data_IF_436844776534
#
_entry.id   IF_436844776534
#
_cell.length_a   1.000
_cell.length_b   1.000
_cell.length_c   1.000
_cell.angle_alpha   90.00
_cell.angle_beta   90.00
_cell.angle_gamma   90.00
#
_symmetry.space_group_name_H-M   'P 1'
#
loop_
_entity.id
_entity.type
_entity.pdbx_description
1 polymer ?
#
# COMPACT_ATOMS: atom_id res chain seq x y z
N UNK A 1 33.96 46.68 44.07
CA UNK A 1 34.38 45.72 42.91
C UNK A 1 34.08 44.29 43.85
N UNK A 2 33.98 44.17 44.90
CA UNK A 2 33.38 42.80 45.31
C UNK A 2 32.25 42.35 45.36
N UNK A 3 31.00 43.08 44.72
CA UNK A 3 29.45 42.70 44.35
C UNK A 3 29.75 42.20 43.17
N UNK A 4 30.45 42.84 41.83
CA UNK A 4 30.50 42.57 40.40
C UNK A 4 31.48 41.31 40.50
N UNK A 5 32.27 40.40 40.91
CA UNK A 5 33.07 39.11 40.90
C UNK A 5 32.28 38.25 41.83
N UNK A 6 31.25 38.53 42.52
CA UNK A 6 30.29 37.58 42.95
C UNK A 6 29.25 37.25 41.70
N UNK A 7 28.75 38.51 40.97
CA UNK A 7 27.60 38.09 39.87
C UNK A 7 28.29 37.07 38.68
N UNK A 8 29.08 37.27 38.31
CA UNK A 8 30.14 37.11 36.99
C UNK A 8 30.23 35.23 37.80
N UNK A 9 30.55 35.03 39.09
CA UNK A 9 31.13 33.61 39.17
C UNK A 9 29.58 32.84 39.75
N UNK A 10 28.84 33.67 40.10
CA UNK A 10 27.41 33.06 39.98
C UNK A 10 26.83 32.90 38.62
N UNK A 11 26.79 33.70 37.51
CA UNK A 11 26.50 33.82 36.76
C UNK A 11 26.85 32.08 35.22
N UNK A 12 28.99 32.25 36.11
CA UNK A 12 29.27 31.21 35.29
C UNK A 12 29.02 29.98 36.02
N UNK A 13 28.56 29.30 36.99
CA UNK A 13 28.38 28.35 37.04
C UNK A 13 27.25 27.78 37.02
N UNK A 14 25.86 29.15 36.78
CA UNK A 14 24.37 28.76 36.36
C UNK A 14 24.67 28.20 35.13
N UNK A 15 26.06 28.96 34.12
CA UNK A 15 25.88 28.25 32.47
C UNK A 15 26.64 26.78 32.96
N UNK A 16 27.24 26.39 33.52
CA UNK A 16 28.29 25.26 33.73
C UNK A 16 27.15 24.29 34.02
N UNK A 17 26.17 24.42 35.32
CA UNK A 17 24.80 24.00 35.67
C UNK A 17 23.98 23.49 34.36
N UNK A 18 23.60 24.51 33.41
CA UNK A 18 22.51 24.45 32.46
C UNK A 18 23.19 23.64 31.31
N UNK A 19 24.60 23.51 31.34
CA UNK A 19 25.58 23.24 29.95
C UNK A 19 25.38 21.46 30.84
N UNK A 20 25.59 20.91 31.91
CA UNK A 20 24.99 19.96 32.81
C UNK A 20 24.21 19.31 32.96
N UNK A 21 23.11 19.85 32.07
CA UNK A 21 21.36 19.54 32.23
C UNK A 21 20.90 19.89 30.88
N UNK A 22 21.13 20.55 30.04
CA UNK A 22 20.49 20.73 29.04
C UNK A 22 21.58 19.31 28.21
N UNK A 23 20.62 18.47 28.00
CA UNK A 23 20.94 17.45 26.42
C UNK A 23 20.96 17.86 25.70
N UNK A 24 21.79 18.78 24.75
CA UNK A 24 21.29 18.56 23.13
C UNK A 24 21.40 17.32 22.51
N UNK A 25 19.98 17.22 21.49
CA UNK A 25 20.12 16.51 20.54
C UNK A 25 21.26 16.44 19.20
N UNK A 26 21.91 15.66 19.37
CA UNK A 26 23.37 15.91 17.95
C UNK A 26 22.39 15.16 16.69
N UNK A 27 22.10 16.02 16.05
CA UNK A 27 21.90 15.76 14.92
C UNK A 27 22.23 15.58 13.72
N UNK A 28 23.69 15.80 13.82
CA UNK A 28 24.81 14.30 13.27
C UNK A 28 25.24 13.41 13.26
N UNK A 29 24.72 13.24 14.54
CA UNK A 29 25.27 11.59 14.58
C UNK A 29 23.97 10.64 14.04
N UNK A 30 24.47 10.21 13.07
CA UNK A 30 23.71 9.24 12.31
C UNK A 30 23.52 8.14 13.32
N UNK A 31 22.39 7.65 14.04
CA UNK A 31 22.29 6.24 15.03
C UNK A 31 22.10 5.18 13.76
N UNK A 32 22.56 5.58 12.83
CA UNK A 32 22.41 4.13 11.40
C UNK A 32 23.40 3.56 11.19
N UNK A 33 24.56 3.76 11.80
CA UNK A 33 26.27 3.44 11.79
C UNK A 33 25.96 1.82 11.48
N UNK A 34 24.66 1.38 12.27
CA UNK A 34 24.72 -0.37 12.22
C UNK A 34 23.97 -1.18 11.36
N UNK A 35 23.77 -0.02 10.82
CA UNK A 35 22.63 -0.66 9.16
C UNK A 35 23.56 -1.45 8.16
N UNK A 36 22.93 -2.71 7.41
CA UNK A 36 23.55 -3.29 6.85
C UNK A 36 23.70 -2.67 4.88
N UNK A 37 22.79 -1.53 5.08
CA UNK A 37 22.43 -0.81 3.60
C UNK A 37 23.41 -0.32 3.34
N UNK A 38 24.20 0.13 4.52
CA UNK A 38 25.01 1.24 4.41
C UNK A 38 26.44 0.75 4.58
N UNK A 39 26.32 -0.59 5.08
CA UNK A 39 27.81 -1.24 5.13
C UNK A 39 27.75 -1.70 3.72
N UNK A 40 26.97 -2.51 3.16
CA UNK A 40 26.95 -2.63 1.72
C UNK A 40 27.07 -1.79 0.08
N UNK A 41 26.42 -0.31 0.71
CA UNK A 41 27.03 0.80 -0.22
C UNK A 41 27.98 0.95 0.38
N UNK A 42 28.94 1.32 1.42
CA UNK A 42 30.62 1.46 1.63
C UNK A 42 31.17 0.43 0.97
N UNK A 43 30.93 -1.02 0.97
CA UNK A 43 31.48 -2.50 0.49
C UNK A 43 31.45 -1.91 -0.95
N UNK A 44 30.64 -1.99 -2.01
CA UNK A 44 30.51 -1.28 -3.25
C UNK A 44 31.26 -0.19 -3.64
N UNK A 45 31.49 0.60 -3.03
CA UNK A 45 32.09 1.80 -3.03
C UNK A 45 33.89 1.69 -2.73
N UNK A 46 34.51 0.45 -2.08
CA UNK A 46 35.42 0.28 -1.98
C UNK A 46 36.04 1.16 -0.85
N UNK A 47 35.11 1.51 0.26
CA UNK A 47 35.58 1.91 1.68
C UNK A 47 35.89 0.64 2.44
N UNK A 48 34.62 0.04 2.24
CA UNK A 48 35.36 -1.44 2.93
C UNK A 48 35.84 -2.37 2.18
N UNK A 49 36.75 -3.52 2.86
CA UNK A 49 37.39 -4.34 2.22
C UNK A 49 37.93 -5.60 3.34
N UNK A 50 37.84 -6.57 2.68
CA UNK A 50 38.23 -7.80 3.82
C UNK A 50 39.06 -7.60 4.93
N UNK A 51 38.49 -8.20 5.89
CA UNK A 51 39.09 -8.12 6.97
C UNK A 51 38.71 -6.83 7.95
N UNK A 52 37.69 -5.70 7.56
CA UNK A 52 37.45 -4.34 8.06
C UNK A 52 36.55 -4.60 9.31
N UNK A 53 36.50 -4.01 9.60
CA UNK A 53 35.28 -4.23 11.26
C UNK A 53 34.31 -3.52 10.96
N UNK A 54 33.10 -3.99 11.30
CA UNK A 54 31.59 -3.47 11.15
C UNK A 54 30.99 -3.95 12.07
N UNK A 55 29.68 -3.17 12.50
CA UNK A 55 28.95 -3.30 13.51
C UNK A 55 27.32 -3.79 12.55
N UNK A 56 26.32 -4.75 13.11
CA UNK A 56 25.33 -4.65 12.27
C UNK A 56 24.33 -4.67 13.41
N UNK A 57 23.27 -4.28 13.51
CA UNK A 57 21.74 -4.86 13.92
C UNK A 57 20.95 -5.93 12.81
N UNK A 58 19.75 -6.55 13.89
CA UNK A 58 18.98 -7.16 13.33
C UNK A 58 18.46 -8.56 14.65
N UNK A 59 17.87 -9.13 13.49
CA UNK A 59 16.97 -10.12 14.58
C UNK A 59 17.60 -11.88 13.72
N UNK A 60 18.35 -12.47 14.76
CA UNK A 60 18.28 -13.95 14.26
C UNK A 60 17.33 -14.50 13.29
N UNK A 61 17.08 -14.77 11.95
CA UNK A 61 16.39 -15.73 11.35
C UNK A 61 16.52 -16.64 11.18
N UNK A 62 18.09 -17.49 11.29
CA UNK A 62 18.20 -18.81 10.64
C UNK A 62 19.74 -19.34 11.54
N UNK A 63 19.75 -19.97 11.89
CA UNK A 63 20.97 -20.43 12.54
C UNK A 63 21.16 -22.22 11.80
N UNK A 64 21.95 -22.38 10.91
CA UNK A 64 22.49 -23.60 10.08
C UNK A 64 24.09 -23.66 11.24
N UNK A 65 23.78 -24.73 12.17
CA UNK A 65 25.09 -25.20 13.26
C UNK A 65 26.11 -26.46 11.62
N UNK A 66 27.12 -26.20 12.35
CA UNK A 66 28.19 -27.17 11.19
C UNK A 66 28.93 -27.78 12.35
N UNK A 67 28.99 -26.94 13.77
CA UNK A 67 29.96 -27.64 14.64
C UNK A 67 31.08 -26.35 15.42
N UNK A 68 32.15 -26.59 13.91
CA UNK A 68 32.73 -26.01 14.31
C UNK A 68 33.04 -24.84 13.62
N UNK A 69 31.54 -24.16 12.63
CA UNK A 69 31.14 -23.03 12.02
C UNK A 69 29.84 -23.50 12.08
N UNK A 70 29.09 -21.43 11.83
CA UNK A 70 27.71 -21.85 11.57
C UNK A 70 27.33 -20.67 10.76
N UNK A 71 26.41 -21.08 9.98
CA UNK A 71 26.04 -19.48 8.87
C UNK A 71 24.58 -19.18 9.83
N UNK A 72 24.56 -18.09 10.60
CA UNK A 72 23.56 -17.36 11.08
C UNK A 72 23.35 -16.39 9.71
N UNK A 73 21.82 -16.70 9.62
CA UNK A 73 21.22 -15.48 8.92
C UNK A 73 20.30 -14.12 9.50
N UNK A 74 20.99 -13.33 9.35
CA UNK A 74 20.47 -11.77 10.23
C UNK A 74 19.51 -11.02 9.48
N UNK A 75 18.11 -10.99 10.23
CA UNK A 75 17.12 -10.00 9.25
C UNK A 75 17.48 -8.55 9.83
N UNK A 76 17.50 -7.86 9.12
CA UNK A 76 17.29 -6.34 9.39
C UNK A 76 15.77 -6.10 8.20
N UNK A 77 15.72 -4.63 8.63
CA UNK A 77 14.80 -4.06 8.13
C UNK A 77 14.03 -4.29 6.50
N UNK A 78 15.25 -4.08 6.19
CA UNK A 78 15.17 -4.41 3.97
C UNK A 78 15.30 -6.05 4.03
N UNK A 79 16.37 -6.48 4.65
CA UNK A 79 17.15 -8.18 3.62
C UNK A 79 16.90 -8.64 5.25
N UNK A 80 17.53 -10.05 4.70
CA UNK A 80 17.89 -11.39 5.74
C UNK A 80 19.77 -11.34 4.78
N UNK A 81 20.80 -11.00 5.30
CA UNK A 81 22.22 -11.43 5.29
C UNK A 81 22.97 -12.28 6.62
N UNK A 82 24.19 -13.14 5.49
CA UNK A 82 24.63 -13.96 6.52
C UNK A 82 25.99 -13.79 7.18
N UNK A 83 25.81 -14.47 8.28
CA UNK A 83 27.05 -14.24 9.02
C UNK A 83 27.80 -15.30 8.92
N UNK A 84 29.05 -15.68 9.22
CA UNK A 84 29.56 -16.56 9.97
C UNK A 84 29.95 -16.80 11.63
N UNK A 85 29.86 -17.44 12.20
CA UNK A 85 30.22 -17.72 13.61
C UNK A 85 31.63 -19.26 13.71
N UNK A 86 32.33 -18.65 14.32
CA UNK A 86 33.41 -19.76 14.24
C UNK A 86 33.63 -19.98 15.50
N UNK A 87 33.94 -21.10 16.01
CA UNK A 87 34.47 -21.94 17.26
C UNK A 87 35.62 -21.51 17.53
N UNK A 88 36.01 -20.97 18.86
CA UNK A 88 37.46 -20.33 19.16
C UNK A 88 37.87 -18.81 18.74
N UNK A 89 36.79 -18.18 17.13
CA UNK A 89 37.09 -16.99 17.26
C UNK A 89 36.15 -16.17 17.63
N UNK A 90 35.06 -16.56 17.43
CA UNK A 90 33.68 -15.65 18.34
C UNK A 90 33.78 -15.86 20.08
N UNK A 91 34.13 -14.96 20.49
CA UNK A 91 33.83 -14.73 21.82
C UNK A 91 32.63 -15.25 22.75
N UNK A 92 31.56 -16.07 21.89
CA UNK A 92 30.05 -16.52 22.46
C UNK A 92 29.99 -17.71 21.67
N UNK A 93 29.02 -18.56 22.78
CA UNK A 93 28.75 -19.82 22.35
C UNK A 93 27.60 -19.73 21.34
N UNK A 94 27.66 -20.56 19.83
CA UNK A 94 26.19 -20.42 19.30
C UNK A 94 24.54 -20.64 19.63
N UNK A 95 25.12 -21.66 20.69
CA UNK A 95 23.83 -22.28 21.72
C UNK A 95 23.51 -21.18 22.50
N UNK A 96 23.92 -20.09 22.74
CA UNK A 96 23.59 -18.93 23.23
C UNK A 96 22.67 -17.98 21.97
N UNK A 97 22.33 -18.45 21.09
CA UNK A 97 21.55 -17.33 20.51
C UNK A 97 20.62 -18.04 19.80
N UNK A 98 18.99 -18.03 19.44
CA UNK A 98 18.66 -18.43 19.04
C UNK A 98 17.43 -17.67 17.89
N UNK A 99 16.14 -18.04 16.90
CA UNK A 99 15.63 -17.60 16.12
C UNK A 99 14.67 -16.49 16.98
N UNK A 100 14.94 -15.38 16.27
CA UNK A 100 14.41 -13.86 16.90
C UNK A 100 14.70 -13.29 18.00
N UNK A 101 16.19 -14.02 18.13
CA UNK A 101 16.46 -13.32 19.21
C UNK A 101 17.17 -11.86 18.20
N UNK A 102 16.99 -10.52 18.87
CA UNK A 102 17.05 -9.39 18.65
C UNK A 102 18.74 -8.98 19.05
N UNK A 103 19.56 -8.72 18.01
CA UNK A 103 20.93 -8.51 18.56
C UNK A 103 21.72 -7.76 18.15
N UNK A 104 23.08 -6.71 18.66
CA UNK A 104 24.37 -6.00 17.85
C UNK A 104 24.91 -6.92 18.33
N UNK A 105 25.55 -7.10 16.73
CA UNK A 105 26.83 -8.28 16.08
C UNK A 105 28.07 -7.49 15.71
N UNK A 106 29.19 -7.33 16.40
CA UNK A 106 30.33 -6.73 15.91
C UNK A 106 31.00 -8.27 14.93
N UNK A 107 31.54 -7.58 14.40
CA UNK A 107 32.69 -8.62 13.52
C UNK A 107 33.28 -7.84 12.35
N UNK A 108 33.67 -8.76 10.95
CA UNK A 108 34.42 -8.34 10.25
C UNK A 108 33.91 -8.69 9.05
N UNK A 109 34.34 -7.90 7.78
CA UNK A 109 34.08 -8.19 6.45
C UNK A 109 34.58 -9.62 5.84
N UNK A 110 34.55 -10.40 5.49
CA UNK A 110 34.76 -11.62 5.32
C UNK A 110 34.26 -11.42 3.35
N UNK A 111 34.84 -11.34 2.58
CA UNK A 111 34.88 -11.09 1.06
C UNK A 111 34.74 -12.53 0.64
N UNK A 112 32.86 -13.11 -0.03
CA UNK A 112 32.79 -14.33 -0.77
C UNK A 112 32.45 -13.94 -2.20
N UNK A 113 32.93 -13.93 -3.14
CA UNK A 113 31.83 -14.17 -4.48
C UNK A 113 30.45 -14.65 -4.46
N UNK A 114 30.83 -15.83 -3.51
CA UNK A 114 29.59 -16.57 -3.93
C UNK A 114 28.43 -16.31 -2.94
N UNK A 115 28.59 -15.29 -1.54
CA UNK A 115 27.71 -14.30 -1.48
C UNK A 115 27.15 -13.33 -2.14
N UNK A 116 25.52 -13.23 -1.87
CA UNK A 116 25.10 -13.01 -2.32
C UNK A 116 25.41 -10.91 -2.37
N UNK A 117 26.00 -10.50 -1.17
CA UNK A 117 26.16 -9.53 -1.38
C UNK A 117 28.03 -8.65 -1.51
N UNK A 118 28.14 -10.02 -1.80
CA UNK A 118 29.79 -9.78 -2.39
C UNK A 118 30.86 -10.58 -1.19
N UNK A 119 29.83 -10.13 0.21
CA UNK A 119 30.53 -10.58 1.31
C UNK A 119 29.91 -11.43 2.29
N UNK A 120 30.11 -11.99 3.45
CA UNK A 120 29.87 -12.31 4.67
C UNK A 120 30.33 -10.96 6.07
N UNK A 121 29.76 -11.56 7.09
CA UNK A 121 30.13 -11.00 8.15
C UNK A 121 30.76 -12.75 9.50
N UNK A 122 32.08 -12.04 9.50
CA UNK A 122 32.65 -13.07 10.37
C UNK A 122 32.29 -12.09 11.76
N UNK A 123 31.06 -13.14 12.90
CA UNK A 123 30.86 -12.75 13.92
C UNK A 123 32.29 -12.72 14.81
N UNK A 124 32.85 -11.28 15.74
CA UNK A 124 33.54 -11.46 16.93
C UNK A 124 32.60 -11.83 18.01
N UNK A 125 31.84 -10.97 18.23
CA UNK A 125 30.76 -10.38 19.15
C UNK A 125 29.39 -10.36 19.34
N UNK A 126 28.50 -10.62 20.23
CA UNK A 126 26.84 -10.23 20.20
C UNK A 126 26.32 -9.73 21.65
N UNK A 127 25.58 -9.19 20.97
CA UNK A 127 24.71 -8.48 22.54
C UNK A 127 23.66 -8.75 22.10
N UNK A 128 22.62 -9.73 23.17
CA UNK A 128 21.57 -9.80 23.09
C UNK A 128 20.56 -8.81 23.82
N UNK A 129 19.81 -8.14 23.11
CA UNK A 129 18.97 -6.98 23.16
C UNK A 129 17.57 -6.98 23.37
N UNK A 130 16.96 -7.68 23.26
CA UNK A 130 15.79 -9.02 22.90
C UNK A 130 15.40 -10.42 22.18
N UNK A 131 14.42 -10.77 22.83
CA UNK A 131 14.61 -12.49 22.39
C UNK A 131 12.89 -12.78 22.54
N UNK A 132 12.99 -13.99 21.88
CA UNK A 132 11.32 -14.65 21.95
C UNK A 132 11.60 -15.81 23.02
N UNK A 133 10.83 -15.79 23.72
CA UNK A 133 10.15 -16.60 25.19
C UNK A 133 9.77 -17.97 25.02
N UNK A 134 9.85 -18.20 23.64
CA UNK A 134 9.40 -19.46 23.36
C UNK A 134 9.38 -20.19 21.86
N UNK A 135 9.26 -21.34 21.54
CA UNK A 135 9.33 -21.55 20.12
C UNK A 135 8.26 -20.73 19.42
N UNK A 136 8.71 -20.60 18.12
CA UNK A 136 7.96 -19.73 16.96
C UNK A 136 6.94 -20.52 16.63
N UNK A 137 5.68 -20.48 16.45
CA UNK A 137 4.28 -21.30 16.17
C UNK A 137 4.43 -21.93 14.70
N UNK A 138 5.19 -20.41 13.82
CA UNK A 138 5.40 -20.84 12.29
C UNK A 138 7.37 -21.05 12.17
N UNK A 139 7.96 -21.54 11.07
CA UNK A 139 8.92 -21.67 11.05
C UNK A 139 9.22 -20.41 9.76
N UNK A 140 9.25 -19.12 9.98
CA UNK A 140 9.30 -18.07 9.41
C UNK A 140 10.46 -17.96 7.86
N UNK A 141 11.74 -19.03 8.60
CA UNK A 141 12.59 -18.68 7.82
C UNK A 141 12.57 -19.88 6.09
N UNK A 142 11.74 -20.56 6.51
CA UNK A 142 11.41 -21.72 4.66
C UNK A 142 10.11 -20.98 3.86
N UNK A 143 10.42 -20.27 3.27
CA UNK A 143 9.60 -19.98 2.11
C UNK A 143 8.67 -20.98 1.82
N UNK A 144 9.04 -21.74 1.43
CA UNK A 144 8.12 -23.21 0.53
C UNK A 144 7.09 -23.85 1.85
N UNK A 145 7.60 -23.34 3.08
CA UNK A 145 6.37 -24.43 4.11
C UNK A 145 5.70 -22.86 4.36
N UNK A 146 6.19 -21.64 4.16
CA UNK A 146 5.18 -20.65 4.30
C UNK A 146 4.23 -20.26 3.16
N UNK A 147 4.76 -20.74 1.96
CA UNK A 147 3.43 -20.98 0.79
C UNK A 147 2.61 -21.86 0.93
N UNK A 148 3.11 -22.89 1.45
CA UNK A 148 2.12 -24.19 2.02
C UNK A 148 1.37 -23.92 3.32
N UNK A 149 0.93 -23.36 3.59
CA UNK A 149 0.46 -23.10 4.64
C UNK A 149 -0.88 -22.53 4.55
N UNK A 150 -2.28 -22.63 4.80
CA UNK A 150 -3.17 -22.90 5.03
C UNK A 150 -3.47 -21.40 5.48
N UNK A 151 -4.15 -20.54 4.83
CA UNK A 151 -4.44 -19.00 4.90
C UNK A 151 -4.81 -18.65 6.49
N UNK A 152 -5.48 -19.39 7.01
CA UNK A 152 -6.50 -19.08 8.43
C UNK A 152 -5.12 -19.16 9.42
N UNK A 153 -4.33 -20.12 9.60
CA UNK A 153 -2.97 -20.73 10.07
C UNK A 153 -1.89 -19.64 9.89
N UNK A 154 -1.49 -18.90 8.88
CA UNK A 154 -0.82 -17.93 8.27
C UNK A 154 -1.67 -16.69 9.30
N UNK A 155 -2.72 -16.11 9.27
CA UNK A 155 -3.23 -14.99 9.53
C UNK A 155 -3.68 -15.09 10.55
N UNK A 156 -4.12 -15.97 11.79
CA UNK A 156 -4.30 -16.52 13.35
C UNK A 156 -2.59 -16.32 13.69
N UNK A 157 -1.89 -16.51 12.89
CA UNK A 157 -0.18 -16.39 13.36
C UNK A 157 0.58 -14.78 12.83
N UNK A 158 -0.84 -14.06 12.36
CA UNK A 158 0.02 -12.86 11.41
C UNK A 158 1.43 -12.27 11.81
N UNK A 159 1.20 -11.87 13.23
CA UNK A 159 2.24 -10.96 13.85
C UNK A 159 3.76 -12.06 13.77
N UNK A 160 3.56 -13.17 13.09
CA UNK A 160 4.77 -14.19 13.26
C UNK A 160 5.02 -14.00 11.86
N UNK A 161 4.05 -14.94 11.07
CA UNK A 161 3.89 -14.65 9.63
C UNK A 161 4.78 -13.09 8.93
N UNK A 162 4.31 -11.97 8.88
CA UNK A 162 4.72 -10.63 8.45
C UNK A 162 6.64 -10.79 8.65
N UNK A 163 7.09 -10.90 9.51
CA UNK A 163 8.80 -11.50 9.83
C UNK A 163 9.19 -12.59 8.31
N UNK A 164 8.42 -13.10 8.14
CA UNK A 164 8.77 -14.17 6.65
C UNK A 164 9.42 -13.17 5.82
N UNK A 165 10.35 -13.24 4.77
CA UNK A 165 10.79 -12.41 4.14
C UNK A 165 9.91 -12.09 2.61
N UNK A 166 9.00 -13.50 2.25
CA UNK A 166 8.23 -13.01 1.13
C UNK A 166 7.47 -12.32 1.86
N UNK A 167 6.46 -12.57 2.76
CA UNK A 167 5.52 -11.96 3.68
C UNK A 167 5.78 -10.67 3.55
N UNK A 168 6.99 -10.33 4.03
CA UNK A 168 7.63 -8.63 3.83
C UNK A 168 7.36 -7.90 2.65
N UNK A 169 7.72 -8.84 1.38
CA UNK A 169 7.93 -7.92 0.55
C UNK A 169 6.68 -7.60 -0.54
N UNK A 170 5.78 -9.20 0.23
CA UNK A 170 4.22 -7.81 -0.42
C UNK A 170 3.82 -6.80 0.10
N UNK A 171 4.07 -6.65 1.75
CA UNK A 171 3.92 -4.88 2.55
C UNK A 171 4.79 -3.91 2.00
N UNK A 172 5.79 -4.42 1.26
CA UNK A 172 6.67 -3.48 1.00
C UNK A 172 6.48 -2.95 -0.29
N UNK A 173 6.13 -3.86 -1.29
CA UNK A 173 5.28 -3.79 -2.36
C UNK A 173 4.20 -2.53 -2.59
N UNK A 174 3.10 -2.96 -1.04
CA UNK A 174 2.38 -2.42 -0.85
C UNK A 174 2.52 -0.84 -0.64
N UNK A 175 3.60 -0.78 0.48
CA UNK A 175 4.28 0.47 0.77
C UNK A 175 4.69 1.69 -0.86
N UNK A 176 5.26 0.55 -1.34
CA UNK A 176 5.33 1.26 -2.76
C UNK A 176 4.85 1.49 -3.85
N UNK A 177 2.99 0.73 -3.86
CA UNK A 177 2.05 1.39 -4.75
C UNK A 177 1.72 2.73 -4.31
N UNK A 178 1.36 2.84 -2.83
CA UNK A 178 1.23 4.02 -2.00
C UNK A 178 1.93 5.47 -1.99
N UNK A 179 3.42 4.75 -1.97
CA UNK A 179 4.41 6.03 -2.63
C UNK A 179 4.27 6.07 -4.32
N UNK A 180 4.44 5.37 -4.95
CA UNK A 180 4.14 6.06 -6.32
C UNK A 180 3.07 6.52 -6.91
N UNK A 181 1.55 6.20 -6.29
CA UNK A 181 0.81 6.84 -5.90
C UNK A 181 0.52 8.50 -5.87
N UNK A 182 1.21 8.86 -4.39
CA UNK A 182 1.27 10.11 -3.67
C UNK A 182 2.26 10.77 -4.53
N UNK A 183 4.03 10.28 -4.75
CA UNK A 183 5.00 11.20 -5.47
C UNK A 183 4.00 11.88 -6.91
N UNK A 184 3.31 11.07 -7.70
CA UNK A 184 2.96 11.32 -9.18
C UNK A 184 1.84 12.53 -8.90
N UNK A 185 1.03 12.18 -7.75
CA UNK A 185 0.03 13.20 -7.85
C UNK A 185 0.72 14.81 -7.15
N UNK A 186 1.59 14.31 -6.34
CA UNK A 186 1.97 15.69 -6.15
C UNK A 186 2.69 16.68 -7.24
N UNK A 187 3.22 15.45 -8.18
CA UNK A 187 4.44 16.06 -9.16
C UNK A 187 3.18 16.85 -10.02
N UNK A 188 2.13 16.40 -10.24
CA UNK A 188 0.93 16.79 -10.97
C UNK A 188 0.15 17.93 -10.50
N UNK A 189 0.58 18.19 -9.16
CA UNK A 189 0.21 19.28 -8.81
C UNK A 189 -1.00 19.29 -7.75
N UNK A 190 -1.49 17.72 -7.49
CA UNK A 190 -2.92 17.69 -6.56
C UNK A 190 -2.39 17.59 -4.68
N UNK A 191 -3.01 18.15 -4.02
CA UNK A 191 -3.01 18.20 -2.74
C UNK A 191 -3.70 17.36 -1.73
N UNK A 192 -3.23 16.31 -1.20
CA UNK A 192 -3.51 15.60 0.10
C UNK A 192 -3.91 16.00 0.86
N UNK A 193 -5.31 15.43 1.06
CA UNK A 193 -6.12 16.15 2.37
C UNK A 193 -6.25 14.76 3.08
N UNK A 194 -7.11 15.14 4.34
CA UNK A 194 -7.22 13.73 5.59
C UNK A 194 -9.26 14.16 5.33
N UNK A 195 -9.72 13.05 5.16
CA UNK A 195 -11.24 13.40 5.35
C UNK A 195 -11.75 12.52 6.96
N UNK A 196 -12.92 13.38 7.57
CA UNK A 196 -12.87 12.50 8.62
C UNK A 196 -13.62 11.44 8.54
N UNK A 197 -13.34 10.64 9.10
CA UNK A 197 -13.85 8.32 9.08
C UNK A 197 -14.83 8.44 9.90
N UNK A 198 -15.26 9.44 10.41
CA UNK A 198 -16.57 9.20 11.54
C UNK A 198 -17.40 10.44 10.77
N UNK A 199 -18.80 9.66 10.33
CA UNK A 199 -19.56 10.32 9.24
C UNK A 199 -21.65 9.77 9.93
N UNK A 200 -21.93 11.26 9.36
CA UNK A 200 -23.44 11.31 10.10
C UNK A 200 -23.99 9.98 9.08
N UNK A 201 -24.17 9.59 7.83
CA UNK A 201 -24.82 8.84 7.31
C UNK A 201 -24.03 8.59 5.60
N UNK A 202 -24.14 7.50 4.74
CA UNK A 202 -23.24 6.77 3.33
C UNK A 202 -23.42 8.11 2.54
N UNK A 203 -22.57 7.94 1.54
CA UNK A 203 -22.40 8.93 0.85
C UNK A 203 -22.58 7.73 -0.32
N UNK A 204 -22.80 6.75 -0.23
CA UNK A 204 -22.94 5.87 -1.86
C UNK A 204 -24.15 4.65 -1.02
N UNK A 205 -24.97 4.92 -1.08
CA UNK A 205 -26.40 3.89 -1.32
C UNK A 205 -26.21 2.53 -1.40
N UNK A 206 -25.65 1.54 -0.78
CA UNK A 206 -25.64 0.42 -1.20
C UNK A 206 -25.01 -0.68 -0.23
N UNK A 207 -23.77 -0.17 0.68
CA UNK A 207 -23.26 -1.08 1.01
C UNK A 207 -23.40 -1.01 2.55
N UNK A 208 -23.64 -1.71 3.45
CA UNK A 208 -24.21 -1.72 4.95
C UNK A 208 -22.99 -1.02 5.79
N UNK A 209 -23.11 -0.19 6.29
CA UNK A 209 -22.47 0.90 7.17
C UNK A 209 -21.97 0.43 8.47
N UNK A 210 -21.04 0.29 8.53
CA UNK A 210 -20.72 0.11 10.31
C UNK A 210 -20.91 1.59 11.19
N UNK A 211 -21.99 0.83 12.14
CA UNK A 211 -22.56 1.93 13.43
C UNK A 211 -21.77 1.78 14.33
N UNK A 212 -21.27 3.46 15.15
CA UNK A 212 -20.65 3.52 16.10
C UNK A 212 -21.04 4.13 17.19
N UNK A 213 -21.49 4.16 18.53
CA UNK A 213 -21.45 5.06 19.56
C UNK A 213 -20.44 6.33 19.69
N UNK A 214 -21.54 7.57 19.18
CA UNK A 214 -20.57 8.75 18.82
C UNK A 214 -21.39 9.83 20.20
N UNK A 215 -20.65 9.74 21.48
CA UNK A 215 -21.44 10.45 22.29
C UNK A 215 -22.98 9.88 23.00
N UNK A 216 -24.07 10.92 22.41
CA UNK A 216 -25.04 10.72 22.41
C UNK A 216 -25.83 10.47 21.23
N UNK A 217 -25.19 10.37 19.98
CA UNK A 217 -25.46 10.35 18.38
C UNK A 217 -24.91 9.01 18.24
N UNK A 218 -25.65 8.69 17.07
CA UNK A 218 -25.08 7.37 16.04
C UNK A 218 -24.60 8.54 15.14
N UNK A 219 -22.86 7.54 14.56
CA UNK A 219 -21.99 7.80 13.90
C UNK A 219 -21.97 6.89 12.84
N UNK A 220 -21.08 6.78 11.76
CA UNK A 220 -21.06 5.60 10.76
C UNK A 220 -19.60 5.73 10.35
N UNK A 221 -19.04 4.57 10.01
CA UNK A 221 -17.44 4.85 9.63
C UNK A 221 -17.30 5.13 8.12
N UNK A 222 -16.87 5.50 7.88
CA UNK A 222 -17.00 6.56 6.24
C UNK A 222 -16.74 5.09 5.60
N UNK A 223 -17.72 4.52 3.96
CA UNK A 223 -17.42 3.95 3.43
C UNK A 223 -16.44 4.82 2.20
N UNK A 224 -16.32 5.49 1.88
CA UNK A 224 -15.87 6.55 0.57
C UNK A 224 -15.76 7.89 1.10
N UNK A 225 -14.37 8.63 0.65
CA UNK A 225 -14.17 9.97 0.90
C UNK A 225 -14.84 10.73 -0.38
N UNK A 226 -16.13 10.71 -0.90
CA UNK A 226 -16.65 10.92 -2.22
C UNK A 226 -16.89 12.63 -2.09
N UNK A 227 -17.84 12.88 -1.03
CA UNK A 227 -18.09 14.02 -0.59
C UNK A 227 -17.33 14.90 -0.43
N UNK A 228 -16.05 14.86 0.83
CA UNK A 228 -15.24 15.46 0.42
C UNK A 228 -14.68 16.00 -0.44
N UNK A 229 -14.00 15.23 -0.84
CA UNK A 229 -12.72 14.67 -2.06
C UNK A 229 -13.55 15.60 -3.67
N UNK A 230 -14.75 15.75 -3.83
CA UNK A 230 -15.43 17.07 -4.48
C UNK A 230 -15.48 18.02 -4.10
N UNK A 231 -16.11 18.34 -2.42
CA UNK A 231 -16.01 19.71 -1.96
C UNK A 231 -14.43 20.12 -1.66
N UNK A 232 -13.43 19.81 -2.00
CA UNK A 232 -12.41 20.36 -1.67
C UNK A 232 -11.47 20.32 -3.12
N UNK A 233 -12.30 20.07 -4.49
CA UNK A 233 -12.36 20.18 -5.29
C UNK A 233 -12.31 21.93 -5.90
N UNK A 234 -13.38 22.80 -5.21
CA UNK A 234 -13.38 23.79 -5.00
C UNK A 234 -12.93 24.67 -3.85
N UNK A 235 -11.89 23.74 -3.38
CA UNK A 235 -10.57 24.63 -2.61
C UNK A 235 -9.33 24.61 -3.15
N UNK A 236 -9.01 23.66 -3.83
CA UNK A 236 -7.63 23.06 -4.35
C UNK A 236 -7.75 23.05 -5.78
N UNK A 237 -8.71 22.31 -6.47
CA UNK A 237 -8.99 22.11 -7.68
C UNK A 237 -8.34 20.90 -8.13
N UNK A 238 -7.39 20.61 -7.54
CA UNK A 238 -6.84 19.07 -7.95
C UNK A 238 -6.10 18.63 -5.86
N UNK A 239 -7.55 17.53 -5.68
CA UNK A 239 -6.93 16.65 -4.19
C UNK A 239 -6.86 15.41 -4.56
N UNK A 240 -6.40 14.97 -3.74
CA UNK A 240 -6.16 13.19 -3.05
C UNK A 240 -5.87 13.00 -1.96
N UNK A 241 -6.20 11.68 -1.51
CA UNK A 241 -6.32 10.82 -0.11
C UNK A 241 -6.05 9.46 -0.18
N UNK A 242 -5.42 8.91 0.88
CA UNK A 242 -4.75 7.59 1.02
C UNK A 242 -5.19 7.26 2.59
N UNK A 243 -5.88 6.19 2.22
CA UNK A 243 -6.67 6.39 3.77
C UNK A 243 -7.57 5.00 3.93
N UNK A 244 -7.74 5.04 5.26
CA UNK A 244 -8.84 3.58 5.89
C UNK A 244 -10.24 3.94 5.29
N UNK A 245 -11.27 3.28 4.49
CA UNK A 245 -12.08 2.86 4.54
C UNK A 245 -13.17 1.50 4.77
N UNK A 246 -14.19 1.82 5.20
CA UNK A 246 -15.15 0.96 5.72
C UNK A 246 -16.39 0.39 4.65
N UNK A 247 -16.51 -0.75 4.66
CA UNK A 247 -17.92 -1.58 3.64
C UNK A 247 -17.92 -2.34 4.79
N UNK A 248 -19.40 -2.50 5.20
CA UNK A 248 -19.99 -3.18 5.89
C UNK A 248 -20.49 -5.09 4.94
N UNK A 249 -19.83 -5.42 3.88
CA UNK A 249 -20.84 -6.05 3.06
C UNK A 249 -20.63 -7.35 3.83
N UNK A 250 -21.97 -7.94 3.18
CA UNK A 250 -22.06 -9.62 4.28
C UNK A 250 -21.42 -10.30 3.45
N UNK A 251 -20.11 -10.32 2.37
CA UNK A 251 -19.49 -11.01 1.56
C UNK A 251 -18.40 -11.59 2.31
N UNK A 252 -18.33 -13.07 2.28
CA UNK A 252 -16.49 -13.51 2.70
C UNK A 252 -15.92 -14.42 1.66
N UNK A 253 -15.53 -13.42 0.50
CA UNK A 253 -15.07 -13.90 -0.85
C UNK A 253 -13.17 -13.26 -0.88
N UNK A 254 -12.89 -14.34 -1.24
CA UNK A 254 -11.21 -14.06 -1.52
C UNK A 254 -10.97 -12.50 -2.20
N UNK A 255 -11.83 -11.89 -2.67
CA UNK A 255 -11.86 -10.53 -3.08
C UNK A 255 -12.12 -9.09 -2.49
N UNK A 256 -12.64 -9.55 -1.39
CA UNK A 256 -13.42 -8.24 -0.09
C UNK A 256 -12.89 -8.70 1.48
N UNK A 257 -12.38 -7.05 1.98
CA UNK A 257 -12.21 -6.86 2.90
C UNK A 257 -13.30 -6.09 3.60
N UNK A 258 -13.56 -6.15 4.95
CA UNK A 258 -14.62 -4.79 5.51
C UNK A 258 -14.06 -2.99 5.43
N UNK A 259 -12.02 -3.38 5.93
CA UNK A 259 -11.72 -2.30 6.23
C UNK A 259 -10.47 -2.32 4.90
N UNK A 260 -10.29 -2.14 4.53
CA UNK A 260 -9.09 -1.16 3.43
C UNK A 260 -8.74 0.32 2.76
N UNK A 261 -7.64 0.00 2.06
CA UNK A 261 -6.58 1.28 1.92
C UNK A 261 -7.30 1.86 0.56
N UNK A 262 -8.25 3.05 0.81
CA UNK A 262 -8.13 3.95 -0.04
C UNK A 262 -7.77 4.76 -0.68
N UNK A 263 -7.27 4.84 -2.57
CA UNK A 263 -6.35 5.97 -2.96
C UNK A 263 -7.31 6.63 -3.77
N UNK A 264 -7.49 7.33 -3.44
CA UNK A 264 -8.71 8.67 -3.63
C UNK A 264 -8.32 9.50 -4.47
N UNK A 265 -8.50 10.21 -5.72
CA UNK A 265 -8.65 11.36 -5.83
C UNK A 265 -9.85 11.95 -6.46
N UNK A 266 -10.11 13.66 -7.27
CA UNK A 266 -10.82 14.37 -7.31
C UNK A 266 -10.19 15.56 -7.96
N UNK A 267 -10.39 15.87 -9.01
CA UNK A 267 -9.54 17.45 -10.03
C UNK A 267 -10.99 18.13 -11.01
N UNK A 268 -10.90 19.15 -10.84
CA UNK A 268 -11.44 19.96 -11.43
C UNK A 268 -11.06 20.32 -13.12
N UNK A 269 -12.00 21.52 -13.80
CA UNK A 269 -11.92 21.94 -15.25
C UNK A 269 -11.25 20.72 -16.24
N UNK A 270 -11.72 19.53 -16.13
CA UNK A 270 -12.32 18.22 -17.02
C UNK A 270 -12.49 19.08 -17.93
N UNK A 271 -12.07 18.05 -19.48
CA UNK A 271 -12.91 18.50 -20.71
C UNK A 271 -14.20 17.17 -20.68
N UNK A 272 -13.68 15.97 -20.19
CA UNK A 272 -13.94 15.10 -20.59
C UNK A 272 -13.73 14.14 -19.01
N UNK A 273 -14.14 12.78 -19.27
CA UNK A 273 -13.90 11.65 -17.91
C UNK A 273 -12.44 11.38 -18.67
N UNK A 274 -12.29 11.30 -19.91
CA UNK A 274 -11.21 10.40 -20.55
C UNK A 274 -10.12 10.92 -20.38
N UNK A 275 -10.13 12.28 -19.35
CA UNK A 275 -8.62 13.06 -18.85
C UNK A 275 -8.07 12.63 -17.49
N UNK A 276 -9.31 11.76 -17.04
CA UNK A 276 -8.87 10.89 -15.80
C UNK A 276 -8.55 9.43 -16.00
N UNK A 277 -8.63 9.07 -17.20
CA UNK A 277 -8.63 7.62 -17.91
C UNK A 277 -6.78 8.11 -17.97
N UNK A 278 -6.83 8.88 -18.83
CA UNK A 278 -5.16 9.31 -19.59
C UNK A 278 -4.49 9.41 -18.25
N UNK A 279 -4.75 10.38 -16.98
CA UNK A 279 -4.31 10.47 -15.62
C UNK A 279 -3.88 9.50 -14.85
N UNK A 280 -4.58 8.13 -15.33
CA UNK A 280 -5.11 7.36 -14.55
C UNK A 280 -3.90 5.75 -15.13
N UNK A 281 -3.54 6.08 -16.39
CA UNK A 281 -3.04 5.38 -17.55
C UNK A 281 -1.24 5.60 -16.95
N UNK A 282 -1.22 6.93 -17.13
CA UNK A 282 0.02 7.89 -16.65
C UNK A 282 0.82 7.13 -15.40
N UNK A 283 -0.28 7.38 -13.95
CA UNK A 283 0.08 6.88 -12.64
C UNK A 283 0.47 5.70 -13.16
N UNK A 284 0.03 4.49 -13.18
CA UNK A 284 0.09 3.23 -13.20
C UNK A 284 1.60 3.10 -13.94
N UNK A 285 1.66 3.69 -15.17
CA UNK A 285 2.93 3.91 -15.67
C UNK A 285 4.25 4.08 -15.01
N UNK A 286 4.18 4.84 -14.20
CA UNK A 286 4.68 5.50 -12.80
C UNK A 286 5.23 4.32 -11.88
N UNK A 287 3.71 4.30 -11.52
CA UNK A 287 3.84 3.55 -10.55
C UNK A 287 4.86 2.06 -10.65
N UNK A 288 4.46 1.24 -11.76
CA UNK A 288 5.37 0.03 -12.38
C UNK A 288 6.99 0.41 -12.40
N UNK A 289 7.70 1.60 -13.18
CA UNK A 289 8.68 2.05 -13.22
C UNK A 289 9.13 2.27 -12.07
N UNK A 290 8.54 2.36 -11.04
CA UNK A 290 9.16 2.87 -9.30
C UNK A 290 8.94 1.44 -8.75
N UNK A 291 8.16 0.44 -8.74
CA UNK A 291 8.45 -0.92 -8.73
C UNK A 291 9.81 -1.10 -8.94
N UNK A 292 9.87 -1.93 -10.40
CA UNK A 292 10.98 -2.11 -11.13
C UNK A 292 11.82 -1.79 -10.57
N UNK A 293 12.44 -0.03 -9.93
CA UNK A 293 13.29 0.14 -9.88
C UNK A 293 13.84 0.08 -8.64
N UNK A 294 13.23 0.42 -7.57
CA UNK A 294 13.23 0.78 -5.95
C UNK A 294 13.14 -0.47 -5.81
N UNK A 295 11.95 -1.56 -5.72
CA UNK A 295 11.25 -2.24 -4.86
C UNK A 295 11.66 -3.93 -5.85
N UNK A 296 12.43 -4.26 -6.32
CA UNK A 296 13.27 -5.21 -7.37
C UNK A 296 13.70 -6.38 -6.57
N UNK A 297 13.72 -6.16 -5.72
CA UNK A 297 14.36 -6.79 -4.76
C UNK A 297 13.24 -7.84 -3.86
N UNK A 298 12.25 -6.84 -3.62
CA UNK A 298 10.86 -7.58 -3.22
C UNK A 298 10.05 -7.96 -4.04
N UNK A 299 10.13 -7.68 -5.53
CA UNK A 299 9.47 -8.18 -6.35
C UNK A 299 10.25 -9.89 -6.50
N UNK A 300 11.56 -9.85 -6.66
CA UNK A 300 11.74 -11.44 -6.77
C UNK A 300 11.92 -12.31 -6.02
N UNK A 301 11.51 -12.01 -4.71
CA UNK A 301 11.34 -12.64 -3.49
C UNK A 301 9.56 -12.94 -3.82
N UNK A 302 8.47 -12.31 -4.68
CA UNK A 302 7.45 -12.37 -4.57
C UNK A 302 7.16 -13.16 -5.77
N UNK A 303 7.09 -12.55 -7.34
CA UNK A 303 7.02 -13.36 -8.66
C UNK A 303 8.19 -14.11 -8.71
N UNK A 304 9.09 -14.03 -8.36
CA UNK A 304 10.60 -15.11 -8.57
C UNK A 304 11.81 -14.24 -9.08
N UNK A 305 12.92 -14.85 -9.04
CA UNK A 305 14.21 -14.33 -9.05
C UNK A 305 14.07 -13.47 -11.38
N UNK A 306 14.49 -12.35 -10.83
CA UNK A 306 14.78 -11.43 -12.39
C UNK A 306 13.31 -10.98 -13.20
N UNK A 307 11.76 -11.50 -12.37
CA UNK A 307 10.72 -11.28 -12.86
C UNK A 307 10.33 -9.89 -12.28
N UNK A 308 9.96 -9.03 -13.48
CA UNK A 308 9.31 -7.78 -13.47
C UNK A 308 8.27 -7.55 -13.77
N UNK A 309 7.36 -6.02 -13.38
CA UNK A 309 5.87 -5.83 -13.88
C UNK A 309 6.13 -5.33 -15.74
N UNK A 310 5.71 -5.41 -16.09
CA UNK A 310 5.46 -5.42 -17.59
C UNK A 310 5.72 -3.44 -17.71
N UNK A 311 6.61 -3.30 -18.78
CA UNK A 311 6.82 -1.97 -19.11
C UNK A 311 5.25 -1.53 -19.78
N UNK A 312 4.50 -0.81 -19.43
CA UNK A 312 2.97 -0.05 -19.57
C UNK A 312 3.51 0.97 -20.46
N UNK A 313 4.94 1.83 -21.33
CA UNK A 313 4.67 2.61 -22.25
C UNK A 313 4.60 1.75 -23.78
N UNK A 314 5.16 0.48 -23.47
CA UNK A 314 5.40 -0.42 -24.54
C UNK A 314 4.13 -0.90 -25.84
N UNK A 315 3.00 -1.11 -24.52
CA UNK A 315 1.79 -1.18 -25.12
C UNK A 315 0.59 -0.27 -24.67
N UNK A 316 -0.38 -0.83 -25.73
CA UNK A 316 -1.67 0.03 -25.91
C UNK A 316 -2.85 -0.24 -24.56
N UNK A 317 -2.84 0.81 -23.72
CA UNK A 317 -3.97 0.34 -22.25
C UNK A 317 -4.89 0.12 -23.56
N UNK A 318 -6.56 -0.65 -23.46
CA UNK A 318 -7.50 -0.60 -24.56
C UNK A 318 -8.39 -0.31 -24.04
N UNK A 319 -9.53 0.28 -24.34
CA UNK A 319 -11.12 0.72 -23.62
C UNK A 319 -12.08 0.17 -24.67
N UNK A 320 -13.34 -0.10 -23.97
CA UNK A 320 -14.46 -0.85 -24.67
C UNK A 320 -15.63 -0.26 -23.74
N UNK A 321 -16.67 0.04 -24.10
CA UNK A 321 -17.43 0.37 -23.42
C UNK A 321 -17.98 -0.59 -23.00
N UNK A 322 -19.00 -0.60 -21.99
CA UNK A 322 -19.74 -1.09 -21.23
C UNK A 322 -20.90 -2.87 -22.23
N UNK A 323 -21.61 -1.73 -23.18
CA UNK A 323 -22.49 -2.60 -24.24
C UNK A 323 -21.66 -3.49 -24.99
N UNK A 324 -20.53 -2.77 -25.82
CA UNK A 324 -20.06 -3.74 -26.53
C UNK A 324 -18.68 -4.83 -25.47
N UNK A 325 -18.37 -4.37 -24.82
CA UNK A 325 -17.62 -5.56 -23.51
C UNK A 325 -18.61 -6.75 -23.43
N UNK A 326 -19.88 -6.57 -23.13
CA UNK A 326 -20.83 -7.44 -22.78
C UNK A 326 -21.40 -8.33 -23.95
N UNK A 327 -21.18 -7.61 -25.02
CA UNK A 327 -21.75 -8.24 -26.64
C UNK A 327 -20.43 -9.20 -27.32
N UNK A 328 -19.47 -8.96 -26.65
CA UNK A 328 -17.93 -9.44 -27.40
C UNK A 328 -18.17 -10.80 -26.68
N UNK A 329 -18.33 -10.38 -24.87
CA UNK A 329 -17.92 -11.57 -24.00
C UNK A 329 -18.99 -12.47 -24.66
N UNK A 330 -20.32 -11.99 -24.94
CA UNK A 330 -21.32 -13.16 -25.28
C UNK A 330 -20.88 -14.49 -26.38
N UNK A 331 -20.43 -13.25 -27.52
CA UNK A 331 -20.16 -13.65 -28.69
C UNK A 331 -19.02 -14.92 -28.80
N UNK A 332 -18.20 -14.41 -27.91
CA UNK A 332 -17.01 -15.39 -28.02
C UNK A 332 -16.71 -16.36 -26.77
N UNK A 333 -17.28 -16.61 -25.94
CA UNK A 333 -17.45 -17.08 -25.10
C UNK A 333 -19.02 -18.51 -25.46
N UNK A 334 -19.67 -17.56 -26.05
CA UNK A 334 -20.90 -18.62 -26.04
C UNK A 334 -21.74 -18.87 -24.93
N UNK A 335 -21.21 -18.20 -24.11
CA UNK A 335 -22.01 -17.79 -22.59
C UNK A 335 -23.37 -16.92 -22.84
N UNK A 336 -24.13 -16.64 -21.25
CA UNK A 336 -25.16 -15.96 -21.73
C UNK A 336 -24.63 -14.56 -20.79
N UNK A 337 -25.38 -13.67 -20.79
CA UNK A 337 -24.82 -12.55 -20.11
C UNK A 337 -26.43 -12.41 -18.64
N UNK A 338 -25.65 -13.08 -17.61
CA UNK A 338 -26.47 -13.06 -16.35
C UNK A 338 -27.06 -11.71 -15.28
N UNK A 339 -25.99 -10.47 -15.74
CA UNK A 339 -26.41 -9.22 -15.35
C UNK A 339 -26.29 -8.21 -16.10
N UNK A 340 -27.30 -7.46 -17.01
CA UNK A 340 -27.23 -6.51 -17.71
C UNK A 340 -27.07 -5.21 -17.38
N UNK A 341 -26.70 -5.13 -16.44
CA UNK A 341 -25.96 -3.55 -15.82
C UNK A 341 -24.81 -3.47 -15.23
N UNK A 342 -24.19 -4.59 -14.60
CA UNK A 342 -23.28 -4.70 -13.97
C UNK A 342 -22.31 -6.36 -15.14
N UNK A 343 -20.65 -6.03 -15.10
CA UNK A 343 -20.12 -7.08 -15.07
C UNK A 343 -19.79 -8.05 -13.88
N UNK A 344 -20.09 -9.39 -13.93
CA UNK A 344 -19.83 -10.66 -13.29
C UNK A 344 -18.06 -10.87 -12.88
N UNK A 345 -18.10 -11.47 -12.15
CA UNK A 345 -16.85 -11.32 -12.19
C UNK A 345 -15.88 -12.39 -13.46
N UNK A 346 -16.53 -13.57 -13.68
CA UNK A 346 -16.69 -14.44 -14.81
C UNK A 346 -16.25 -13.07 -15.98
N UNK A 347 -16.94 -12.27 -16.54
CA UNK A 347 -16.86 -11.30 -17.41
C UNK A 347 -15.58 -10.47 -17.33
N UNK A 348 -15.09 -10.42 -16.34
CA UNK A 348 -14.09 -9.06 -15.89
C UNK A 348 -13.00 -10.02 -16.14
N UNK A 349 -12.76 -11.60 -15.70
CA UNK A 349 -11.91 -12.10 -15.73
C UNK A 349 -11.44 -12.51 -17.16
N UNK A 350 -12.72 -12.97 -17.76
CA UNK A 350 -11.97 -13.13 -19.28
C UNK A 350 -11.97 -11.71 -19.69
N UNK A 351 -12.55 -10.73 -20.02
CA UNK A 351 -12.13 -9.41 -20.41
C UNK A 351 -10.27 -8.85 -20.33
N UNK A 352 -9.96 -9.19 -19.37
CA UNK A 352 -8.56 -9.08 -18.60
C UNK A 352 -7.90 -10.42 -19.28
N UNK A 353 -8.19 -11.41 -19.59
CA UNK A 353 -7.67 -12.10 -20.33
C UNK A 353 -7.34 -12.22 -21.80
N UNK A 354 -8.64 -11.34 -22.49
CA UNK A 354 -8.66 -11.13 -24.14
C UNK A 354 -7.99 -10.22 -24.42
N UNK A 355 -7.98 -9.29 -23.34
CA UNK A 355 -7.07 -8.06 -24.04
C UNK A 355 -5.58 -8.23 -23.72
N UNK A 356 -5.10 -9.12 -22.97
CA UNK A 356 -3.75 -9.39 -22.44
C UNK A 356 -3.43 -10.18 -23.18
N UNK A 357 -3.83 -11.42 -24.02
CA UNK A 357 -3.39 -11.32 -25.16
C UNK A 357 -3.25 -10.20 -26.32
N UNK A 358 -4.35 -10.24 -26.97
CA UNK A 358 -4.38 -9.19 -28.34
C UNK A 358 -3.58 -8.33 -27.70
N UNK A 359 -3.64 -7.67 -26.91
CA UNK A 359 -2.63 -5.99 -26.62
C UNK A 359 -1.56 -6.13 -25.88
N UNK A 360 -1.42 -6.96 -25.28
CA UNK A 360 -0.26 -7.33 -24.07
C UNK A 360 -0.42 -6.02 -22.52
N UNK A 361 -1.43 -5.72 -22.76
CA UNK A 361 -1.39 -4.85 -21.39
C UNK A 361 -2.61 -5.69 -20.24
N UNK A 362 -2.18 -5.81 -18.91
CA UNK A 362 -2.66 -6.01 -18.05
C UNK A 362 -4.12 -5.46 -17.47
N UNK A 363 -3.80 -4.02 -18.30
CA UNK A 363 -5.04 -3.03 -17.48
C UNK A 363 -5.98 -2.88 -18.97
N UNK A 364 -7.22 -2.81 -18.38
CA UNK A 364 -8.32 -2.27 -19.78
C UNK A 364 -9.37 -1.62 -18.91
N UNK A 365 -9.58 -0.48 -19.59
CA UNK A 365 -10.97 0.65 -19.54
C UNK A 365 -12.07 -0.19 -19.73
N UNK A 366 -13.10 -0.21 -18.99
CA UNK A 366 -14.50 -0.19 -19.07
C UNK A 366 -15.53 1.16 -19.34
N UNK A 367 -15.54 1.55 -20.08
CA UNK A 367 -16.45 2.80 -20.33
C UNK A 367 -17.96 2.62 -20.25
N UNK A 368 -18.99 3.94 -19.60
CA UNK A 368 -20.29 4.53 -20.27
C UNK A 368 -21.23 3.17 -19.12
N UNK A 369 -20.56 2.95 -17.90
CA UNK A 369 -21.47 1.66 -16.97
C UNK A 369 -23.26 2.53 -17.17
N UNK A 370 -24.25 1.91 -17.13
CA UNK A 370 -25.42 2.04 -17.03
C UNK A 370 -25.76 3.24 -15.51
N UNK A 371 -26.38 3.61 -16.20
CA UNK A 371 -26.81 5.09 -14.93
C UNK A 371 -27.52 4.69 -13.95
N UNK A 372 -28.57 3.59 -13.90
CA UNK A 372 -28.93 2.65 -12.48
C UNK A 372 -27.86 1.87 -11.71
N UNK A 373 -27.22 1.34 -11.84
CA UNK A 373 -25.38 1.17 -11.32
C UNK A 373 -24.64 2.22 -10.82
N UNK A 374 -24.44 3.56 -11.20
CA UNK A 374 -23.39 4.27 -10.55
C UNK A 374 -24.57 5.19 -9.55
N UNK A 375 -23.86 5.74 -8.61
CA UNK A 375 -23.62 6.59 -7.68
C UNK A 375 -24.68 7.60 -8.44
N UNK A 376 -25.46 8.61 -7.53
CA UNK A 376 -26.20 9.54 -7.83
C UNK A 376 -25.70 10.99 -8.02
N UNK A 377 -24.51 10.83 -8.15
CA UNK A 377 -23.43 11.88 -8.31
C UNK A 377 -23.17 11.84 -9.58
N UNK A 378 -23.06 10.63 -10.12
CA UNK A 378 -22.33 10.57 -11.51
C UNK A 378 -22.90 11.07 -12.97
N UNK A 379 -22.09 11.76 -13.52
CA UNK A 379 -22.78 12.31 -14.82
C UNK A 379 -23.76 11.72 -15.29
N UNK A 380 -24.38 11.84 -16.45
CA UNK A 380 -25.03 10.78 -16.98
C UNK A 380 -24.68 11.08 -18.01
N UNK A 381 -24.51 10.25 -19.34
CA UNK A 381 -24.35 10.48 -21.33
C UNK A 381 -25.22 11.38 -21.39
N UNK A 382 -24.82 12.88 -21.84
CA UNK A 382 -26.12 13.70 -22.58
C UNK A 382 -26.51 13.09 -24.09
N UNK A 383 -25.74 12.46 -24.44
CA UNK A 383 -25.68 11.56 -26.07
C UNK A 383 -27.07 10.50 -25.47
N UNK A 384 -26.84 9.83 -24.85
CA UNK A 384 -27.72 8.54 -24.22
C UNK A 384 -27.43 8.27 -22.45
N UNK A 385 -29.24 8.94 -22.10
CA UNK A 385 -28.88 9.25 -20.26
C UNK A 385 -28.98 7.67 -19.87
N UNK A 386 -29.11 6.78 -20.27
CA UNK A 386 -29.03 5.25 -19.76
C UNK A 386 -28.05 4.80 -19.01
N UNK A 387 -26.60 5.53 -19.83
CA UNK A 387 -25.43 5.33 -19.56
C UNK A 387 -24.82 6.69 -18.53
N UNK A 388 -23.40 6.63 -18.15
CA UNK A 388 -22.77 7.97 -17.34
C UNK A 388 -21.56 7.90 -18.05
N UNK A 389 -20.93 9.15 -18.16
CA UNK A 389 -19.37 9.30 -18.14
C UNK A 389 -18.81 8.42 -17.32
N UNK A 390 -18.82 7.30 -17.19
CA UNK A 390 -17.64 6.75 -15.72
C UNK A 390 -17.16 5.48 -16.42
N UNK A 391 -15.96 5.04 -16.00
CA UNK A 391 -15.50 3.84 -16.08
C UNK A 391 -15.12 3.18 -14.86
N UNK A 392 -14.80 1.81 -15.00
CA UNK A 392 -14.06 1.11 -14.16
C UNK A 392 -12.61 0.68 -14.64
N UNK A 393 -11.20 0.62 -14.26
CA UNK A 393 -10.03 0.19 -14.59
C UNK A 393 -9.88 -1.39 -14.30
N UNK A 394 -9.92 -2.80 -15.01
CA UNK A 394 -9.99 -4.08 -14.88
C UNK A 394 -7.86 -4.05 -14.44
N UNK A 395 -7.42 -4.83 -13.96
CA UNK A 395 -6.56 -5.35 -13.62
C UNK A 395 -5.97 -6.82 -13.70
N UNK A 396 -5.65 -7.35 -14.95
CA UNK A 396 -5.65 -8.72 -14.83
C UNK A 396 -7.15 -9.80 -14.40
N UNK A 397 -8.30 -8.46 -15.30
CA UNK A 397 -9.45 -8.90 -15.12
C UNK A 397 -9.73 -8.74 -13.32
N UNK A 398 -9.87 -8.19 -12.82
CA UNK A 398 -10.07 -7.75 -11.59
C UNK A 398 -10.26 -5.84 -11.59
N UNK A 399 -11.58 -5.64 -11.01
CA UNK A 399 -11.89 -4.06 -10.96
C UNK A 399 -11.41 -3.70 -9.75
N UNK A 400 -10.20 -2.77 -10.24
CA UNK A 400 -9.07 -1.78 -8.95
C UNK A 400 -9.67 -0.67 -8.95
N UNK A 401 -10.24 0.19 -9.78
CA UNK A 401 -10.85 1.08 -9.69
C UNK A 401 -12.35 1.25 -10.03
N UNK A 402 -13.24 2.99 -9.97
CA UNK A 402 -14.10 3.15 -10.04
C UNK A 402 -13.75 4.37 -10.21
N UNK A 403 -14.29 5.01 -11.71
CA UNK A 403 -14.09 6.75 -11.85
C UNK A 403 -15.13 7.10 -12.89
N UNK A 404 -14.96 8.31 -13.02
CA UNK A 404 -15.95 9.06 -13.96
C UNK A 404 -15.94 10.76 -13.94
N UNK A 405 -16.48 11.36 -14.81
CA UNK A 405 -17.24 12.47 -14.37
C UNK A 405 -18.45 13.00 -13.25
N UNK A 406 -18.56 14.30 -12.61
CA UNK A 406 -19.52 14.38 -11.81
C UNK A 406 -20.24 15.16 -12.31
N UNK A 407 -21.39 15.12 -11.56
CA UNK A 407 -22.95 16.53 -11.72
C UNK A 407 -21.92 17.31 -11.14
N UNK A 408 -21.55 18.46 -11.56
CA UNK A 408 -21.13 19.51 -11.01
C UNK A 408 -22.52 21.27 -11.00
N UNK A 409 -23.07 20.83 -11.41
CA UNK A 409 -24.67 21.70 -12.03
C UNK A 409 -25.64 21.42 -10.16
N UNK A 410 -25.68 22.48 -9.99
CA UNK A 410 -27.19 22.08 -9.05
C UNK A 410 -28.28 22.01 -9.51
N UNK A 411 -28.71 22.39 -10.18
CA UNK A 411 -30.29 21.85 -10.40
C UNK A 411 -30.00 20.58 -11.24
N UNK A 412 -29.43 20.21 -12.00
CA UNK A 412 -28.51 18.94 -12.73
C UNK A 412 -28.53 17.81 -11.74
N UNK A 413 -28.51 18.09 -10.12
CA UNK A 413 -27.66 17.62 -9.10
C UNK A 413 -29.31 17.30 -8.49
N UNK A 414 -29.98 18.13 -8.33
CA UNK A 414 -31.12 18.17 -7.87
C UNK A 414 -32.45 17.06 -8.53
N UNK A 415 -31.91 17.70 -9.92
CA UNK A 415 -33.12 16.26 -10.74
C UNK A 415 -32.75 14.99 -10.88
N UNK A 416 -31.20 14.98 -10.66
CA UNK A 416 -31.10 13.40 -10.88
C UNK A 416 -31.45 12.70 -9.54
N UNK A 417 -31.40 13.19 -8.69
CA UNK A 417 -31.85 12.85 -6.89
C UNK A 417 -33.25 12.20 -7.05
N UNK A 418 -34.19 13.61 -7.24
CA UNK A 418 -35.36 13.15 -7.52
C UNK A 418 -35.59 12.51 -8.11
N UNK A 419 -35.22 12.04 -9.59
CA UNK A 419 -35.57 11.20 -10.50
C UNK A 419 -34.95 9.51 -9.99
N UNK A 420 -34.29 9.37 -8.78
CA UNK A 420 -33.75 8.51 -7.94
C UNK A 420 -34.70 8.30 -6.75
N UNK A 421 -35.59 9.00 -6.77
CA UNK A 421 -36.55 8.88 -5.23
C UNK A 421 -36.07 9.65 -4.23
N UNK A 422 -34.84 10.24 -4.28
CA UNK A 422 -34.21 10.57 -3.02
C UNK A 422 -34.67 11.97 -2.39
N UNK A 423 -34.54 12.21 -1.61
CA UNK A 423 -34.80 13.85 -1.22
C UNK A 423 -34.01 14.73 -0.82
N UNK A 424 -33.87 15.57 -1.91
CA UNK A 424 -32.34 16.36 -1.62
C UNK A 424 -32.35 17.31 -0.58
N UNK A 425 -33.59 17.87 0.80
CA UNK A 425 -33.31 18.18 2.10
C UNK A 425 -32.45 17.10 2.93
N UNK A 426 -32.49 16.17 2.63
CA UNK A 426 -31.64 14.90 3.48
C UNK A 426 -30.46 15.14 2.96
N UNK A 427 -29.63 16.08 2.15
CA UNK A 427 -28.70 16.23 1.52
C UNK A 427 -28.23 16.98 1.17
N UNK A 428 -28.52 18.19 2.27
CA UNK A 428 -28.22 19.76 2.22
C UNK A 428 -26.78 19.59 2.22
N UNK A 429 -25.83 19.41 3.24
CA UNK A 429 -24.37 19.74 3.15
C UNK A 429 -23.96 19.05 2.16
N UNK A 430 -24.10 18.16 1.54
CA UNK A 430 -23.76 17.42 0.20
C UNK A 430 -24.12 18.51 -1.19
N UNK A 431 -25.26 18.93 -1.21
CA UNK A 431 -25.54 20.35 -2.03
C UNK A 431 -24.88 21.24 -1.72
N UNK A 432 -24.51 21.94 -0.93
CA UNK A 432 -23.60 23.20 -0.19
C UNK A 432 -22.88 23.39 -1.56
N UNK A 433 -22.31 22.42 -1.48
CA UNK A 433 -20.93 22.61 -2.35
C UNK A 433 -21.53 23.11 -4.23
N UNK A 434 -22.48 22.15 -4.46
CA UNK A 434 -23.13 22.85 -5.84
C UNK A 434 -23.80 24.14 -5.65
N UNK A 435 -24.38 24.59 -5.03
CA UNK A 435 -25.05 25.74 -4.39
C UNK A 435 -23.53 27.20 -4.58
N UNK A 436 -23.02 26.76 -4.28
CA UNK A 436 -21.40 27.63 -3.80
C UNK A 436 -21.04 27.62 -5.21
N UNK A 437 -20.71 26.72 -6.29
CA UNK A 437 -20.45 26.55 -7.25
C UNK A 437 -19.13 25.75 -7.20
N UNK A 438 -19.21 24.67 -8.49
CA UNK A 438 -18.32 23.84 -8.57
C UNK A 438 -17.98 23.42 -9.77
N UNK A 439 -16.67 23.58 -10.18
CA UNK A 439 -16.14 23.33 -11.80
C UNK A 439 -16.67 21.66 -12.47
N UNK A 440 -16.25 22.05 -13.39
CA UNK A 440 -16.27 21.11 -13.90
C UNK A 440 -15.20 19.38 -13.59
N UNK A 441 -15.82 18.70 -12.99
CA UNK A 441 -14.93 17.94 -12.26
C UNK A 441 -15.14 16.29 -12.65
N UNK A 442 -14.31 15.61 -12.14
CA UNK A 442 -14.01 14.46 -11.79
C UNK A 442 -13.15 13.37 -11.04
N UNK A 443 -13.38 12.10 -10.94
CA UNK A 443 -12.43 11.71 -10.18
C UNK A 443 -12.43 10.50 -10.13
N UNK A 444 -11.64 9.15 -9.42
CA UNK A 444 -11.63 7.44 -9.26
C UNK A 444 -11.10 7.64 -7.78
N UNK A 445 -11.50 6.38 -7.26
CA UNK A 445 -10.76 5.69 -6.05
C UNK A 445 -10.50 4.49 -6.54
N UNK A 446 -9.15 3.62 -6.09
CA UNK A 446 -8.90 2.63 -6.19
C UNK A 446 -8.78 1.55 -4.79
N UNK A 447 -8.41 0.53 -4.76
CA UNK A 447 -8.22 -0.33 -3.66
C UNK A 447 -7.09 -0.88 -3.29
N UNK A 448 -5.80 -0.17 -2.70
CA UNK A 448 -4.85 -0.57 -2.64
C UNK A 448 -4.63 -1.94 -2.73
N UNK A 449 -5.08 -2.58 -1.58
CA UNK A 449 -5.19 -4.40 -1.21
C UNK A 449 -5.39 -4.99 -2.68
N UNK A 450 -6.19 -4.71 -3.67
CA UNK A 450 -6.65 -4.82 -5.03
C UNK A 450 -5.94 -5.17 -6.00
N UNK A 451 -4.81 -4.02 -6.20
CA UNK A 451 -3.85 -3.79 -7.12
C UNK A 451 -2.66 -4.76 -6.30
N UNK A 452 -2.37 -4.17 -5.29
CA UNK A 452 -1.39 -5.63 -4.81
C UNK A 452 -1.42 -6.99 -4.90
N UNK A 453 -2.60 -7.44 -5.01
CA UNK A 453 -3.17 -8.89 -5.23
C UNK A 453 -2.91 -9.01 -6.25
N UNK A 454 -3.23 -8.38 -7.42
CA UNK A 454 -3.23 -8.39 -9.06
C UNK A 454 -1.74 -8.55 -9.48
N UNK A 455 -1.05 -7.42 -9.40
CA UNK A 455 0.47 -7.17 -9.18
C UNK A 455 1.06 -7.94 -9.26
N UNK A 456 1.26 -8.90 -7.52
CA UNK A 456 1.91 -10.25 -6.98
C UNK A 456 1.10 -11.53 -7.38
N UNK A 457 -0.28 -11.47 -7.76
CA UNK A 457 -0.65 -12.81 -8.31
C UNK A 457 -0.62 -13.65 -7.47
N UNK A 458 -1.55 -12.51 -5.89
CA UNK A 458 -1.70 -13.62 -4.51
C UNK A 458 -3.53 -13.90 -4.96
N UNK A 459 -3.73 -14.97 -4.23
CA UNK A 459 -4.81 -15.73 -4.26
C UNK A 459 -5.74 -15.33 -3.68
N UNK A 460 -5.54 -14.33 -2.96
CA UNK A 460 -6.32 -13.57 -1.57
C UNK A 460 -6.48 -12.40 -1.68
N UNK A 461 -7.09 -11.65 -1.22
CA UNK A 461 -6.32 -10.16 -0.95
C UNK A 461 -6.31 -9.87 0.49
N UNK A 462 -6.60 -10.60 1.46
CA UNK A 462 -5.98 -10.38 2.88
C UNK A 462 -4.54 -10.92 2.88
N UNK A 463 -3.86 -11.35 2.00
CA UNK A 463 -2.56 -11.62 2.14
C UNK A 463 -1.93 -10.32 1.90
N UNK A 464 -2.32 -9.34 0.92
CA UNK A 464 -2.48 -7.61 0.91
C UNK A 464 -2.26 -6.77 1.90
N UNK A 465 -2.96 -7.35 2.87
CA UNK A 465 -3.08 -6.76 4.06
C UNK A 465 -2.15 -6.97 5.23
N UNK A 466 -1.75 -5.83 5.77
CA UNK A 466 -0.69 -6.66 6.75
C UNK A 466 -1.53 -6.87 7.92
N UNK A 467 -3.11 -6.77 8.37
CA UNK A 467 -3.95 -7.04 9.22
C UNK A 467 -5.29 -7.13 8.79
N UNK A 468 -5.28 -8.01 8.31
CA UNK A 468 -6.88 -8.03 7.29
C UNK A 468 -8.20 -7.89 8.31
N UNK A 469 -9.17 -6.93 7.62
CA UNK A 469 -9.96 -7.36 8.55
C UNK A 469 -11.58 -7.88 7.28
N UNK A 470 -12.23 -8.77 8.38
CA UNK A 470 -13.01 -9.03 7.51
C UNK A 470 -14.35 -9.53 8.41
N UNK A 471 -15.79 -10.02 7.25
CA UNK A 471 -16.26 -10.65 8.28
C UNK A 471 -16.46 -11.30 9.46
N UNK A 472 -15.47 -12.27 9.59
CA UNK A 472 -14.98 -13.29 10.48
C UNK A 472 -13.73 -12.83 11.58
N UNK A 473 -13.27 -11.69 11.24
CA UNK A 473 -11.55 -11.14 11.74
C UNK A 473 -11.68 -10.07 11.80
N UNK A 474 -11.03 -10.04 13.11
CA UNK A 474 -11.22 -8.74 14.24
C UNK A 474 -9.75 -8.98 14.62
N UNK A 475 -9.16 -9.79 14.78
CA UNK A 475 -7.72 -9.90 15.48
C UNK A 475 -7.02 -10.13 14.59
N UNK A 476 -5.66 -9.80 14.94
CA UNK A 476 -4.90 -10.50 13.93
C UNK A 476 -3.99 -11.95 13.47
#
# INVERSE_FOLDING_TARGET
MRKVKSAVCARKIIIERMETVMKYIDLQQSRDARDIEIIIKKFKAGMLRDGDPVSVKGAIHHIKDMGEFAFVNVRSPRRVFQCVWEAGKSSFDIHDIQPEDWVLLDGRIAADARSPLGFDIRMETITKVGGAVGSLPLEISNDRKIKNLQLDTMLNNRVVALRNPRIRAIMRVADGVMHGFRSFLREEGFVEFVPPKLVMGGAEGGADMFMVKYFDQRAYLNQSPQQYKQAMVGVFEKVFTVGPVFRGENSNTPRHLTEFQGMDLEMGFIDSFEDLMELEARMFVSIFDLLNREYADELDLVLGKDQRLPDLKTVQIPQIRFADAKELYAKTSGKKITDPVDLSPEEEKWLGQHFLAETGSPLVFVTHYPSVKRPFYAMDDPENPRYTLSYDLLLHGLEITTGGQRIHDYEQQVAKMKKRHMNPADFENYLTMHKYGLPPHGGFGLGMERVVEKLLGLENIREAAAFPRDRNRLQP
#
